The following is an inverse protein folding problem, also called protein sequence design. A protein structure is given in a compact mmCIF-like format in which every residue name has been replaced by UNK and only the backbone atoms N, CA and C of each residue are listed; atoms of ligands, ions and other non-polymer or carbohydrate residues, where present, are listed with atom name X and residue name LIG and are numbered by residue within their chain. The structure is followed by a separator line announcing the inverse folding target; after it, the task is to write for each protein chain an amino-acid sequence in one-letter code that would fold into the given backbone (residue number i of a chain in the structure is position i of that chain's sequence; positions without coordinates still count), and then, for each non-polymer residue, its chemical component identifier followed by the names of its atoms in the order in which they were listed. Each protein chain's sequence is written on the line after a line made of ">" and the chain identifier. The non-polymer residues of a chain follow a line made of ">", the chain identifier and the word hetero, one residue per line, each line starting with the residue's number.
data_IF_148854747829
#
_entry.id   IF_148854747829
#
_cell.length_a   1.000
_cell.length_b   1.000
_cell.length_c   1.000
_cell.angle_alpha   90.00
_cell.angle_beta   90.00
_cell.angle_gamma   90.00
#
_symmetry.space_group_name_H-M   'P 1'
#
loop_
_entity.id
_entity.type
_entity.pdbx_description
1 polymer ?
#
# COMPACT_ATOMS: atom_id res chain seq x y z
N UNK A 1 -1.02 -37.56 14.11
CA UNK A 1 -2.01 -37.39 13.43
C UNK A 1 -1.54 -36.10 12.39
N UNK A 2 -1.57 -36.11 10.85
CA UNK A 2 -1.67 -35.24 10.06
C UNK A 2 -2.46 -34.07 10.13
N UNK A 3 -2.26 -33.16 11.00
CA UNK A 3 -2.99 -31.56 10.76
C UNK A 3 -3.46 -31.35 9.69
N UNK A 4 -4.18 -31.54 9.14
CA UNK A 4 -5.13 -30.86 7.84
C UNK A 4 -4.84 -29.51 7.79
N UNK A 5 -3.86 -28.55 7.39
CA UNK A 5 -3.93 -27.43 7.00
C UNK A 5 -4.64 -26.65 6.02
N UNK A 6 -6.34 -26.37 6.82
CA UNK A 6 -7.48 -26.18 5.56
C UNK A 6 -6.81 -24.75 5.25
N UNK A 7 -5.93 -24.87 4.28
CA UNK A 7 -5.15 -23.64 3.51
C UNK A 7 -6.33 -22.70 3.06
N UNK A 8 -6.90 -21.65 3.81
CA UNK A 8 -7.80 -20.53 3.70
C UNK A 8 -7.83 -19.93 2.20
N UNK A 9 -9.07 -20.58 1.17
CA UNK A 9 -9.29 -20.10 -0.14
C UNK A 9 -8.07 -18.72 -0.28
N UNK A 10 -7.58 -18.55 -1.69
CA UNK A 10 -7.25 -17.11 -1.69
C UNK A 10 -8.46 -16.33 -1.56
N UNK A 11 -7.58 -15.16 -0.83
CA UNK A 11 -8.88 -13.93 -0.37
C UNK A 11 -9.48 -13.16 -1.75
N UNK A 12 -9.29 -13.41 -3.22
CA UNK A 12 -9.61 -13.07 -4.28
C UNK A 12 -10.21 -13.97 -5.22
N UNK A 13 -10.63 -14.93 -4.88
CA UNK A 13 -11.26 -16.02 -5.19
C UNK A 13 -12.84 -16.01 -5.66
N UNK A 14 -13.24 -15.88 -6.50
CA UNK A 14 -14.81 -15.74 -7.05
C UNK A 14 -15.08 -17.09 -7.45
N UNK A 15 -16.58 -17.75 -7.22
CA UNK A 15 -17.26 -18.53 -7.72
C UNK A 15 -18.45 -18.43 -8.38
N UNK A 16 -18.24 -18.29 -9.75
CA UNK A 16 -19.08 -17.73 -10.88
C UNK A 16 -19.85 -18.80 -10.83
N UNK A 17 -21.22 -19.08 -11.31
CA UNK A 17 -22.15 -19.99 -12.23
C UNK A 17 -22.11 -20.03 -13.32
N UNK A 18 -21.43 -20.78 -14.20
CA UNK A 18 -22.04 -20.71 -15.49
C UNK A 18 -23.09 -20.93 -15.73
N UNK A 19 -23.45 -20.67 -17.12
CA UNK A 19 -25.05 -21.22 -17.75
C UNK A 19 -25.22 -23.07 -18.09
N UNK A 20 -24.01 -23.61 -18.13
CA UNK A 20 -24.24 -24.89 -18.11
C UNK A 20 -24.13 -25.48 -16.40
N UNK A 21 -24.41 -24.60 -15.15
CA UNK A 21 -24.57 -24.81 -14.33
C UNK A 21 -23.30 -25.31 -14.00
N UNK A 22 -22.16 -25.08 -14.21
CA UNK A 22 -21.11 -25.62 -13.54
C UNK A 22 -20.25 -24.29 -13.04
N UNK A 23 -19.78 -24.84 -11.81
CA UNK A 23 -19.29 -23.42 -10.75
C UNK A 23 -17.51 -23.70 -11.52
N UNK A 24 -17.38 -21.79 -11.90
CA UNK A 24 -16.18 -21.81 -12.34
C UNK A 24 -14.99 -20.98 -10.97
N UNK A 25 -14.16 -21.14 -10.88
CA UNK A 25 -13.63 -20.55 -9.70
C UNK A 25 -12.52 -19.54 -10.25
N UNK A 26 -13.04 -18.14 -10.09
CA UNK A 26 -11.55 -17.38 -10.99
C UNK A 26 -10.91 -16.50 -9.74
N UNK A 27 -10.31 -15.69 -10.21
CA UNK A 27 -9.47 -14.58 -9.05
C UNK A 27 -9.61 -13.19 -9.97
N UNK A 28 -10.30 -12.40 -8.78
CA UNK A 28 -11.08 -11.09 -8.82
C UNK A 28 -10.07 -10.06 -10.28
N UNK A 29 -8.49 -10.34 -9.97
CA UNK A 29 -7.37 -9.52 -10.87
C UNK A 29 -7.60 -10.22 -12.37
N UNK A 30 -8.38 -11.54 -12.51
CA UNK A 30 -8.65 -11.82 -13.69
C UNK A 30 -9.52 -11.72 -14.80
N UNK A 31 -10.31 -10.71 -14.03
CA UNK A 31 -11.38 -9.93 -14.98
C UNK A 31 -11.57 -8.52 -15.10
N UNK A 32 -11.17 -8.48 -16.56
CA UNK A 32 -11.04 -7.53 -17.54
C UNK A 32 -12.26 -6.96 -17.65
N UNK A 33 -13.21 -7.58 -17.78
CA UNK A 33 -14.68 -6.53 -18.01
C UNK A 33 -15.59 -7.38 -17.82
N UNK A 34 -17.10 -6.64 -17.81
CA UNK A 34 -18.10 -7.35 -16.94
C UNK A 34 -18.88 -6.53 -18.00
N UNK A 35 -19.74 -6.98 -19.01
CA UNK A 35 -20.46 -6.75 -19.93
C UNK A 35 -22.25 -7.38 -19.91
N UNK A 36 -22.79 -6.55 -19.61
CA UNK A 36 -24.30 -7.14 -20.00
C UNK A 36 -24.53 -7.90 -20.84
N UNK A 37 -25.04 -8.95 -21.11
CA UNK A 37 -25.43 -9.54 -22.21
C UNK A 37 -26.58 -9.13 -23.10
N UNK A 38 -26.13 -9.25 -24.35
CA UNK A 38 -27.19 -8.79 -25.10
C UNK A 38 -28.12 -8.86 -25.88
N UNK A 39 -28.64 -10.83 -24.91
CA UNK A 39 -29.76 -11.10 -25.36
C UNK A 39 -30.41 -11.28 -24.02
N UNK A 40 -30.19 -10.08 -23.27
CA UNK A 40 -31.78 -10.05 -22.14
C UNK A 40 -32.04 -10.72 -21.00
N UNK A 41 -31.02 -11.89 -21.45
CA UNK A 41 -31.33 -13.14 -20.50
C UNK A 41 -31.12 -13.62 -19.02
N UNK A 42 -30.47 -12.51 -18.27
CA UNK A 42 -30.36 -11.68 -17.07
C UNK A 42 -29.11 -12.55 -16.36
N UNK A 43 -28.08 -12.36 -17.42
CA UNK A 43 -26.47 -12.43 -17.74
C UNK A 43 -25.34 -11.23 -17.91
N UNK A 44 -24.43 -11.78 -17.60
CA UNK A 44 -23.24 -10.49 -17.35
C UNK A 44 -22.18 -11.68 -18.35
N UNK A 45 -21.56 -11.14 -19.24
CA UNK A 45 -20.49 -11.50 -19.65
C UNK A 45 -19.37 -11.09 -19.66
N UNK A 46 -18.25 -12.30 -18.66
CA UNK A 46 -17.22 -11.98 -17.62
C UNK A 46 -16.04 -12.09 -18.65
N UNK A 47 -15.21 -11.26 -19.01
CA UNK A 47 -14.03 -11.52 -19.83
C UNK A 47 -13.17 -11.64 -18.99
N UNK A 48 -12.34 -13.03 -18.94
CA UNK A 48 -11.26 -13.52 -17.81
C UNK A 48 -10.40 -14.05 -18.37
N UNK A 49 -8.85 -13.19 -18.39
CA UNK A 49 -7.54 -13.25 -18.29
C UNK A 49 -6.85 -14.41 -17.66
N UNK A 50 -6.58 -15.60 -18.31
CA UNK A 50 -5.85 -16.88 -17.70
C UNK A 50 -4.90 -17.60 -18.86
N UNK A 51 -3.80 -17.45 -18.53
CA UNK A 51 -2.72 -18.18 -19.22
C UNK A 51 -2.53 -17.57 -20.82
N UNK A 52 -2.63 -16.02 -20.81
CA UNK A 52 -2.46 -15.39 -22.14
C UNK A 52 -4.02 -15.70 -22.89
N UNK A 53 -4.67 -16.22 -22.39
CA UNK A 53 -6.06 -16.43 -23.12
C UNK A 53 -7.49 -15.74 -22.78
N UNK A 54 -8.38 -14.69 -23.35
CA UNK A 54 -9.44 -14.77 -22.69
C UNK A 54 -10.59 -15.68 -22.64
N UNK A 55 -11.22 -15.87 -21.61
CA UNK A 55 -12.74 -16.85 -21.43
C UNK A 55 -13.56 -15.53 -21.53
N UNK A 56 -14.84 -16.09 -21.77
CA UNK A 56 -16.04 -15.55 -21.53
C UNK A 56 -17.02 -16.86 -20.77
N UNK A 57 -17.52 -16.33 -19.63
CA UNK A 57 -18.35 -17.07 -18.62
C UNK A 57 -19.51 -15.89 -18.56
N UNK A 58 -20.86 -16.72 -18.88
CA UNK A 58 -22.01 -15.95 -18.48
C UNK A 58 -22.06 -16.44 -16.41
N UNK A 59 -22.53 -14.88 -16.07
CA UNK A 59 -22.93 -15.01 -14.71
C UNK A 59 -23.76 -14.34 -14.29
N UNK A 60 -24.89 -14.77 -13.83
CA UNK A 60 -25.79 -13.29 -13.11
C UNK A 60 -25.06 -12.59 -12.47
N UNK A 61 -26.15 -11.07 -13.18
CA UNK A 61 -25.05 -9.64 -12.98
C UNK A 61 -25.66 -9.17 -11.63
N UNK A 62 -26.91 -10.32 -10.64
CA UNK A 62 -27.23 -9.52 -9.32
C UNK A 62 -25.63 -10.46 -8.03
N UNK A 63 -25.61 -11.96 -8.72
CA UNK A 63 -24.42 -12.79 -8.10
C UNK A 63 -23.39 -12.23 -8.27
N UNK A 64 -23.27 -11.80 -8.99
CA UNK A 64 -21.61 -10.70 -10.11
C UNK A 64 -21.14 -9.61 -9.16
N UNK A 65 -22.12 -8.55 -8.93
CA UNK A 65 -22.14 -7.49 -8.29
C UNK A 65 -22.21 -7.68 -6.63
N UNK A 66 -23.02 -8.39 -5.97
CA UNK A 66 -23.10 -9.26 -5.06
C UNK A 66 -21.42 -9.70 -4.53
N UNK A 67 -20.73 -11.05 -5.28
CA UNK A 67 -19.51 -11.13 -5.06
C UNK A 67 -18.07 -9.94 -5.14
N UNK A 68 -18.70 -8.99 -6.21
CA UNK A 68 -17.05 -7.80 -6.60
C UNK A 68 -17.18 -7.12 -5.74
N UNK A 69 -18.74 -7.07 -4.83
CA UNK A 69 -18.56 -6.01 -3.59
C UNK A 69 -18.00 -6.32 -2.80
N UNK A 70 -18.29 -8.30 -2.13
CA UNK A 70 -17.49 -8.59 -1.32
C UNK A 70 -15.82 -8.62 -1.49
N UNK A 71 -15.70 -8.39 -2.91
CA UNK A 71 -14.11 -8.30 -3.27
C UNK A 71 -13.43 -7.01 -2.93
N UNK A 72 -14.08 -6.61 -3.32
CA UNK A 72 -13.87 -4.65 -3.21
C UNK A 72 -12.66 -4.65 -2.24
N UNK A 73 -11.65 -4.12 -1.73
CA UNK A 73 -10.12 -4.22 -1.38
C UNK A 73 -10.80 -3.88 -0.08
N UNK A 74 -10.78 -4.60 1.21
CA UNK A 74 -11.18 -4.37 2.94
C UNK A 74 -9.30 -3.55 2.63
N UNK A 75 -9.42 -2.31 2.12
CA UNK A 75 -9.41 -0.98 3.04
C UNK A 75 -9.50 -1.26 3.97
N UNK A 76 -8.79 -1.83 4.62
CA UNK A 76 -8.77 -1.88 6.73
C UNK A 76 -10.41 -1.21 7.06
N UNK A 77 -11.08 -1.75 6.52
CA UNK A 77 -12.28 -1.74 6.81
C UNK A 77 -12.16 -0.69 8.57
N UNK A 78 -12.02 0.54 8.23
CA UNK A 78 -11.69 1.27 8.97
C UNK A 78 -12.51 1.08 10.56
N UNK A 79 -11.46 0.23 11.68
CA UNK A 79 -11.90 0.23 12.47
C UNK A 79 -12.61 1.16 13.45
N UNK A 80 -14.00 1.71 14.30
CA UNK A 80 -14.89 2.63 14.78
C UNK A 80 -13.68 3.57 15.97
N UNK A 81 -12.40 2.70 16.12
CA UNK A 81 -11.64 2.70 16.93
C UNK A 81 -10.04 3.07 16.24
N UNK A 82 -10.20 2.85 14.84
CA UNK A 82 -9.39 4.01 14.02
C UNK A 82 -9.66 5.56 14.21
N UNK A 83 -8.12 6.14 14.49
CA UNK A 83 -8.49 7.91 14.75
C UNK A 83 -9.06 8.54 13.30
N UNK A 84 -9.53 9.59 13.40
CA UNK A 84 -10.43 10.48 11.78
C UNK A 84 -9.32 10.65 10.96
N UNK A 85 -9.35 10.68 9.67
CA UNK A 85 -8.92 11.45 8.70
C UNK A 85 -8.97 12.59 8.51
N UNK A 86 -7.92 13.55 8.43
CA UNK A 86 -7.97 15.00 8.51
C UNK A 86 -7.32 15.48 6.95
N UNK A 87 -8.69 16.24 6.33
CA UNK A 87 -7.78 17.00 5.21
C UNK A 87 -7.69 18.32 5.48
N UNK A 88 -7.38 19.10 4.56
CA UNK A 88 -6.82 20.31 4.82
C UNK A 88 -7.08 20.91 3.44
N UNK A 89 -8.40 21.73 3.05
CA UNK A 89 -8.85 22.44 2.15
C UNK A 89 -7.72 23.88 1.81
N UNK A 90 -7.54 24.42 0.67
CA UNK A 90 -7.21 25.88 0.38
C UNK A 90 -7.36 26.40 -0.80
N UNK A 91 -7.84 27.50 -0.61
CA UNK A 91 -8.06 28.59 -2.51
C UNK A 91 -6.85 29.06 -2.42
N UNK A 92 -6.03 28.63 -3.52
CA UNK A 92 -4.79 28.73 -4.66
C UNK A 92 -5.02 29.13 -5.61
N UNK A 93 -4.47 30.41 -5.59
CA UNK A 93 -4.21 30.71 -7.08
C UNK A 93 -3.52 30.14 -8.18
N UNK A 94 -4.27 29.38 -8.90
CA UNK A 94 -3.81 28.46 -10.02
C UNK A 94 -2.26 28.86 -10.47
N UNK A 95 -2.18 29.80 -10.97
CA UNK A 95 -1.22 30.50 -12.29
C UNK A 95 -0.34 30.41 -11.47
N UNK A 96 0.90 29.78 -11.57
CA UNK A 96 2.05 29.89 -10.90
C UNK A 96 3.00 31.27 -11.68
N UNK A 97 2.92 31.07 -12.90
CA UNK A 97 3.61 32.37 -13.52
C UNK A 97 3.15 34.18 -13.40
N UNK A 98 2.20 34.28 -12.79
CA UNK A 98 1.23 35.18 -12.69
C UNK A 98 0.78 35.38 -10.83
N UNK A 99 1.40 36.92 -10.89
CA UNK A 99 0.56 37.16 -9.65
C UNK A 99 -0.69 37.31 -9.11
N UNK A 100 -1.42 36.96 -8.19
CA UNK A 100 -2.85 36.72 -8.22
C UNK A 100 -3.01 38.40 -8.14
N UNK A 101 -4.63 38.27 -8.87
CA UNK A 101 -5.05 39.94 -8.75
C UNK A 101 -4.99 40.67 -7.08
N UNK A 102 -4.95 42.07 -8.09
CA UNK A 102 -4.79 43.20 -6.41
C UNK A 102 -4.34 42.21 -5.23
N UNK A 103 -2.94 42.23 -6.31
CA UNK A 103 -1.34 41.92 -4.87
C UNK A 103 -2.32 40.51 -4.10
N UNK A 104 -3.24 40.27 -3.79
CA UNK A 104 -3.37 39.49 -2.97
C UNK A 104 -2.68 38.28 -2.32
N UNK A 105 -2.70 37.50 -1.47
CA UNK A 105 -1.66 36.26 -1.35
C UNK A 105 -1.70 35.07 -2.21
N UNK A 106 -1.26 34.45 -2.49
CA UNK A 106 -1.59 33.54 -3.12
C UNK A 106 -2.36 32.04 -2.84
N UNK A 107 -2.20 32.32 -1.39
CA UNK A 107 -3.29 31.23 -0.57
C UNK A 107 -4.30 32.13 0.43
N UNK A 108 -5.35 32.39 0.06
CA UNK A 108 -6.38 33.02 0.66
C UNK A 108 -7.32 32.27 1.53
N UNK A 109 -7.43 30.80 1.83
CA UNK A 109 -8.24 30.46 2.98
C UNK A 109 -7.59 28.70 2.85
N UNK A 110 -7.38 28.61 4.03
CA UNK A 110 -7.04 26.89 4.42
C UNK A 110 -7.98 26.87 5.64
N UNK A 111 -8.69 25.60 5.56
CA UNK A 111 -9.90 24.94 6.54
C UNK A 111 -9.26 23.36 6.68
N UNK A 112 -9.40 22.72 7.87
CA UNK A 112 -9.03 21.54 8.50
C UNK A 112 -10.48 20.70 8.58
N UNK A 113 -10.69 19.82 8.18
CA UNK A 113 -11.61 19.02 8.05
C UNK A 113 -11.38 17.64 8.74
N UNK A 114 -11.94 17.34 9.59
CA UNK A 114 -12.38 15.71 9.96
C UNK A 114 -13.22 14.78 9.16
N UNK A 115 -12.60 14.05 9.50
CA UNK A 115 -13.98 13.04 8.51
C UNK A 115 -13.11 11.68 9.44
N UNK A 116 -14.49 11.04 9.62
CA UNK A 116 -14.47 9.41 9.88
C UNK A 116 -13.49 8.32 9.20
N UNK A 117 -12.86 7.47 10.17
CA UNK A 117 -12.00 6.79 9.68
C UNK A 117 -12.57 5.95 8.25
N UNK A 118 -11.72 6.28 7.32
CA UNK A 118 -11.60 5.01 6.10
C UNK A 118 -12.54 5.89 5.06
N UNK A 119 -13.15 7.14 5.49
CA UNK A 119 -14.12 7.99 4.94
C UNK A 119 -13.12 8.78 3.56
N UNK A 120 -13.93 8.94 2.17
CA UNK A 120 -12.66 9.97 1.10
C UNK A 120 -12.80 11.28 1.69
N UNK A 121 -12.18 11.97 0.93
CA UNK A 121 -11.91 13.14 0.74
C UNK A 121 -13.78 13.62 1.07
N UNK A 122 -13.96 14.76 2.23
CA UNK A 122 -15.16 15.06 2.08
C UNK A 122 -15.28 16.21 0.85
N UNK A 123 -17.09 16.50 0.95
CA UNK A 123 -17.16 17.79 -0.15
C UNK A 123 -16.33 19.08 0.31
N UNK A 124 -16.79 19.88 -0.65
CA UNK A 124 -16.16 21.18 -0.60
C UNK A 124 -16.45 22.01 0.72
N UNK A 125 -15.96 22.45 1.77
CA UNK A 125 -16.66 23.36 3.24
C UNK A 125 -17.23 24.09 2.88
N UNK A 126 -18.68 24.54 3.63
CA UNK A 126 -19.07 25.42 3.46
C UNK A 126 -18.62 27.16 2.81
N UNK A 127 -17.75 27.19 4.23
CA UNK A 127 -16.78 28.27 4.24
C UNK A 127 -16.09 28.80 2.84
N UNK A 128 -14.84 27.23 2.45
CA UNK A 128 -14.34 27.37 1.21
C UNK A 128 -15.51 27.70 -0.04
N UNK A 129 -16.27 26.99 -0.10
CA UNK A 129 -17.22 27.42 -1.26
C UNK A 129 -17.75 28.83 -0.61
N UNK A 130 -18.21 29.46 0.17
CA UNK A 130 -18.46 30.97 0.05
C UNK A 130 -16.88 31.91 -0.20
N UNK A 131 -16.34 31.90 0.41
CA UNK A 131 -14.68 32.26 -0.15
C UNK A 131 -14.65 32.09 -1.41
N UNK A 132 -14.68 30.84 -2.21
CA UNK A 132 -14.39 30.91 -3.77
C UNK A 132 -15.12 31.46 -4.43
N UNK A 133 -16.51 31.47 -3.81
CA UNK A 133 -17.70 32.41 -5.10
C UNK A 133 -17.08 33.98 -4.76
N UNK A 134 -16.67 34.73 -2.97
CA UNK A 134 -16.38 36.00 -3.07
C UNK A 134 -15.44 36.34 -4.16
N UNK A 135 -14.04 35.58 -4.07
CA UNK A 135 -13.39 35.51 -5.31
C UNK A 135 -13.54 34.99 -6.96
N UNK A 136 -14.56 35.27 -6.73
CA UNK A 136 -15.36 35.13 -8.72
C UNK A 136 -15.54 34.02 -9.23
N UNK A 137 -15.14 32.67 -8.21
CA UNK A 137 -15.99 31.59 -8.62
C UNK A 137 -15.54 30.88 -9.15
N UNK A 138 -16.03 29.88 -10.54
CA UNK A 138 -15.38 29.38 -11.75
C UNK A 138 -14.86 30.44 -12.35
N UNK A 139 -13.35 29.97 -13.09
CA UNK A 139 -13.04 30.77 -14.10
C UNK A 139 -11.81 31.87 -13.36
N UNK A 140 -12.42 32.35 -12.12
CA UNK A 140 -11.02 33.54 -11.21
C UNK A 140 -9.66 33.13 -11.10
N UNK A 141 -9.33 31.93 -11.91
CA UNK A 141 -8.41 31.41 -11.73
C UNK A 141 -7.78 31.07 -10.01
N UNK A 142 -8.57 31.02 -9.59
CA UNK A 142 -8.47 30.66 -7.91
C UNK A 142 -8.90 28.66 -7.97
N UNK A 143 -8.04 28.21 -7.35
CA UNK A 143 -8.51 26.71 -7.18
C UNK A 143 -8.56 26.06 -5.52
N UNK A 144 -9.78 25.40 -5.60
CA UNK A 144 -9.42 24.07 -4.60
C UNK A 144 -8.89 23.15 -4.60
N UNK A 145 -7.39 23.36 -3.82
CA UNK A 145 -6.65 22.80 -3.25
C UNK A 145 -6.91 21.48 -2.25
N UNK A 146 -7.35 20.09 -2.13
CA UNK A 146 -7.84 19.01 -0.80
C UNK A 146 -6.59 17.80 -0.91
N UNK A 147 -5.76 18.03 0.07
CA UNK A 147 -4.59 17.44 0.71
C UNK A 147 -4.62 16.99 1.83
N UNK A 148 -4.81 15.32 1.91
CA UNK A 148 -4.90 14.28 3.37
C UNK A 148 -4.14 14.75 3.74
N UNK A 149 -3.82 15.46 5.24
CA UNK A 149 -2.83 15.27 6.29
C UNK A 149 -2.20 13.96 6.60
N UNK A 150 -1.01 13.66 6.31
CA UNK A 150 -0.62 12.36 6.93
C UNK A 150 -0.32 12.17 8.26
N UNK A 151 -0.84 11.07 8.98
CA UNK A 151 -0.79 11.12 10.32
C UNK A 151 0.58 11.17 10.30
N UNK A 152 1.56 11.44 11.72
CA UNK A 152 2.72 11.35 12.23
C UNK A 152 2.98 9.87 12.50
N UNK A 153 4.15 9.46 11.45
CA UNK A 153 4.29 8.15 11.76
C UNK A 153 4.45 7.49 13.05
N UNK A 154 3.57 6.64 13.62
CA UNK A 154 4.10 5.76 14.93
C UNK A 154 5.68 5.41 14.96
N UNK A 155 5.81 6.34 15.88
CA UNK A 155 6.94 6.25 16.61
C UNK A 155 7.07 5.27 17.22
N UNK A 156 8.16 4.24 17.33
CA UNK A 156 7.87 2.95 18.18
C UNK A 156 9.54 2.50 18.75
N UNK A 157 9.50 1.97 19.88
CA UNK A 157 10.53 2.14 21.15
C UNK A 157 11.37 1.38 20.67
N UNK A 158 12.78 1.35 20.50
CA UNK A 158 13.47 0.08 20.71
C UNK A 158 13.34 -1.12 21.36
N UNK A 159 12.86 -1.14 22.32
CA UNK A 159 12.07 -2.18 22.79
C UNK A 159 11.00 -3.37 21.78
N UNK A 160 10.27 -2.62 21.75
CA UNK A 160 8.94 -2.72 20.57
C UNK A 160 9.95 -3.39 19.19
N UNK A 161 11.03 -2.20 18.62
CA UNK A 161 11.19 -3.22 17.43
C UNK A 161 12.05 -4.24 17.63
N UNK A 162 12.66 -4.19 18.65
CA UNK A 162 13.54 -5.28 19.27
C UNK A 162 12.79 -7.08 18.83
N UNK A 163 11.72 -7.08 19.90
CA UNK A 163 10.30 -7.63 19.76
C UNK A 163 10.18 -8.17 18.56
N UNK A 164 9.62 -7.25 17.37
CA UNK A 164 9.00 -7.19 16.00
C UNK A 164 10.27 -8.44 15.59
N UNK A 165 11.52 -7.64 15.59
CA UNK A 165 12.71 -8.22 14.63
C UNK A 165 12.70 -9.85 15.38
N UNK A 166 12.96 -9.98 16.78
CA UNK A 166 12.80 -11.79 17.52
C UNK A 166 11.15 -12.51 16.69
N UNK A 167 10.43 -11.45 17.10
CA UNK A 167 8.79 -12.13 16.58
C UNK A 167 9.31 -12.85 14.76
N UNK A 168 9.71 -11.76 13.95
CA UNK A 168 10.07 -12.07 12.33
C UNK A 168 11.48 -13.45 12.00
N UNK A 169 12.35 -13.18 12.99
CA UNK A 169 13.39 -14.11 13.35
C UNK A 169 12.82 -15.85 13.25
N UNK A 170 12.09 -15.85 14.38
CA UNK A 170 11.17 -16.90 14.92
C UNK A 170 10.29 -17.69 13.52
N UNK A 171 9.36 -16.80 12.78
CA UNK A 171 8.96 -17.27 11.79
C UNK A 171 9.76 -17.63 11.03
N UNK A 172 10.83 -16.94 10.13
CA UNK A 172 11.31 -17.44 9.75
C UNK A 172 12.57 -18.73 9.79
N UNK A 173 12.48 -18.85 11.07
CA UNK A 173 13.08 -20.29 11.63
C UNK A 173 12.00 -21.49 11.27
N UNK A 174 11.28 -21.10 12.04
CA UNK A 174 9.73 -22.13 11.56
C UNK A 174 9.63 -22.59 10.28
N UNK A 175 9.60 -21.50 9.22
CA UNK A 175 9.24 -21.82 7.92
C UNK A 175 10.29 -22.44 7.22
N UNK A 176 11.17 -21.82 7.87
CA UNK A 176 12.63 -22.82 6.92
C UNK A 176 13.36 -24.01 7.71
N UNK A 177 13.11 -24.22 8.71
CA UNK A 177 13.39 -25.20 9.61
C UNK A 177 12.80 -25.83 10.33
N UNK A 178 11.20 -26.30 9.94
CA UNK A 178 10.19 -26.37 10.82
C UNK A 178 10.65 -27.57 12.16
N UNK A 179 11.31 -29.04 11.74
CA UNK A 179 11.65 -29.82 12.61
C UNK A 179 12.55 -29.33 13.51
N UNK A 180 13.73 -28.43 13.36
CA UNK A 180 14.88 -27.77 14.22
C UNK A 180 14.29 -26.34 14.94
N UNK A 181 13.09 -25.98 14.54
CA UNK A 181 12.60 -24.47 15.02
C UNK A 181 12.99 -24.34 16.44
N UNK A 182 12.17 -24.80 17.38
CA UNK A 182 12.61 -24.78 19.00
C UNK A 182 14.09 -24.38 19.28
N UNK A 183 14.94 -25.56 18.86
CA UNK A 183 16.35 -25.69 19.34
C UNK A 183 16.96 -24.47 18.15
N UNK A 184 16.79 -24.44 17.28
CA UNK A 184 17.48 -22.99 16.61
C UNK A 184 17.17 -21.16 16.94
N UNK A 185 15.87 -21.41 17.56
CA UNK A 185 15.43 -19.98 17.89
C UNK A 185 16.11 -20.08 19.58
N UNK A 186 16.20 -21.37 20.24
CA UNK A 186 16.84 -21.26 21.60
C UNK A 186 18.63 -20.82 21.72
N UNK A 187 19.07 -21.46 21.13
CA UNK A 187 20.39 -21.07 20.56
C UNK A 187 20.53 -19.89 20.00
N UNK A 188 19.53 -18.98 18.86
CA UNK A 188 19.53 -17.28 18.47
C UNK A 188 19.15 -16.42 19.86
N UNK A 189 19.28 -16.72 20.89
CA UNK A 189 18.63 -16.16 22.03
C UNK A 189 19.59 -16.24 23.03
N UNK A 190 20.30 -17.40 23.08
CA UNK A 190 21.34 -17.52 23.68
C UNK A 190 22.58 -17.06 23.10
N UNK A 191 22.89 -16.81 21.93
CA UNK A 191 24.32 -16.72 20.90
C UNK A 191 23.82 -14.55 21.17
N UNK A 192 23.01 -14.14 21.51
CA UNK A 192 22.97 -12.73 21.57
C UNK A 192 23.31 -11.96 23.05
N UNK A 193 24.04 -12.92 23.69
CA UNK A 193 24.20 -12.71 25.41
C UNK A 193 25.47 -12.82 25.19
N UNK A 194 25.98 -13.63 24.42
CA UNK A 194 27.55 -14.15 24.46
C UNK A 194 28.34 -13.57 23.19
N UNK A 195 28.01 -12.08 22.58
CA UNK A 195 28.57 -11.72 21.69
C UNK A 195 30.31 -11.08 21.72
N UNK A 196 31.14 -12.13 22.72
CA UNK A 196 32.74 -11.94 22.44
C UNK A 196 32.47 -13.73 22.70
N UNK A 197 33.69 -14.12 21.87
CA UNK A 197 33.83 -15.47 21.75
C UNK A 197 33.22 -16.77 21.71
N UNK A 198 32.92 -16.61 19.79
CA UNK A 198 32.76 -17.75 19.19
C UNK A 198 32.87 -17.86 17.96
N UNK A 199 33.86 -17.39 17.42
CA UNK A 199 34.40 -17.62 15.95
C UNK A 199 35.45 -19.06 15.86
N UNK A 200 35.37 -20.10 15.79
CA UNK A 200 35.81 -21.25 15.38
C UNK A 200 34.50 -22.27 15.35
N UNK A 201 34.75 -22.71 13.65
CA UNK A 201 34.72 -23.25 13.07
C UNK A 201 34.37 -22.69 11.41
N UNK A 202 35.27 -23.38 10.57
CA UNK A 202 35.65 -23.49 9.30
C UNK A 202 35.69 -22.76 8.48
N UNK A 203 36.67 -22.17 8.69
CA UNK A 203 37.49 -21.82 7.34
C UNK A 203 37.87 -22.62 6.11
N UNK A 204 37.07 -23.05 5.09
CA UNK A 204 36.71 -23.53 3.73
C UNK A 204 38.58 -22.50 3.06
N UNK A 205 39.55 -23.59 2.78
CA UNK A 205 40.53 -23.10 2.37
C UNK A 205 39.83 -22.66 0.98
N UNK A 206 40.11 -21.72 0.28
CA UNK A 206 40.50 -21.71 -0.88
C UNK A 206 42.03 -21.44 -1.36
N UNK A 207 42.23 -22.25 -2.47
CA UNK A 207 43.55 -22.00 -2.94
C UNK A 207 44.02 -20.81 -3.63
N UNK A 208 45.16 -20.13 -2.99
CA UNK A 208 45.64 -19.08 -3.81
C UNK A 208 46.05 -18.56 -5.43
N UNK A 209 45.37 -17.79 -5.94
CA UNK A 209 46.07 -17.00 -6.88
C UNK A 209 47.14 -16.25 -7.12
N UNK A 210 48.15 -16.04 -7.11
CA UNK A 210 49.30 -14.67 -7.08
C UNK A 210 48.56 -13.43 -7.47
N UNK A 211 49.80 -12.65 -7.30
CA UNK A 211 49.59 -11.42 -7.32
C UNK A 211 49.70 -10.05 -8.06
N UNK A 212 48.66 -9.14 -8.41
CA UNK A 212 49.00 -7.77 -9.29
C UNK A 212 48.67 -6.44 -8.25
N UNK A 213 49.90 -6.09 -7.97
CA UNK A 213 49.53 -4.79 -7.39
C UNK A 213 49.17 -3.74 -7.69
N UNK A 214 48.56 -2.76 -6.62
CA UNK A 214 48.65 -1.35 -6.24
C UNK A 214 47.56 -0.73 -7.59
N UNK A 215 47.36 0.62 -6.98
CA UNK A 215 47.02 1.51 -5.67
C UNK A 215 45.68 2.55 -5.68
N UNK A 216 45.51 3.24 -5.26
CA UNK A 216 45.09 4.59 -5.23
C UNK A 216 43.62 4.94 -5.33
N UNK A 217 42.88 4.78 -3.92
CA UNK A 217 41.80 5.96 -3.26
C UNK A 217 41.88 7.39 -4.18
N UNK A 218 41.09 7.78 -4.21
CA UNK A 218 40.47 9.20 -3.71
C UNK A 218 39.19 9.94 -4.71
N UNK A 219 38.17 9.69 -4.60
CA UNK A 219 36.96 11.37 -4.89
C UNK A 219 36.93 12.00 -3.63
N UNK A 220 37.18 13.19 -3.85
CA UNK A 220 36.72 14.39 -2.90
C UNK A 220 35.61 14.59 -2.93
N UNK A 221 35.29 14.99 -1.47
CA UNK A 221 33.81 15.63 -0.91
C UNK A 221 33.48 17.12 -1.71
N UNK A 222 32.08 17.11 -2.06
CA UNK A 222 31.42 18.24 -2.87
C UNK A 222 31.27 19.48 -1.49
N UNK A 223 32.23 20.72 -1.53
CA UNK A 223 31.94 21.91 -1.44
C UNK A 223 30.66 22.63 -1.22
N UNK A 224 29.88 22.84 -0.46
CA UNK A 224 28.91 23.93 -0.50
C UNK A 224 29.62 25.30 -0.77
N UNK A 225 29.18 25.92 -1.80
CA UNK A 225 29.66 27.41 -1.47
C UNK A 225 27.98 28.35 -1.96
N UNK A 226 28.20 28.86 -0.42
CA UNK A 226 26.68 30.09 -0.78
C UNK A 226 28.08 31.13 -0.79
N UNK A 227 26.83 31.89 -1.37
CA UNK A 227 27.50 33.47 -1.78
C UNK A 227 25.53 34.26 -1.69
N UNK A 228 25.61 35.05 -0.47
CA UNK A 228 25.41 36.06 -0.36
C UNK A 228 25.93 37.63 -1.34
N UNK A 229 25.28 38.19 -2.51
CA UNK A 229 25.25 39.90 -2.77
C UNK A 229 24.15 40.08 -2.74
#
# INVERSE_FOLDING_TARGET
>A
MPKTTTRKPPRDLLTLRATDGRRVQVQARQIRAVTPSATGAGHAHVELYKGGRSHIVQADPAELAAQVASLRPRSRLAKETDPPAVYEYSLRYYTPHREPPDGMDRIQFTERVEVPAGGGAPGMPPACRARYLELGGPGSGWSVCVQPIERPAKVRTQEHRAQLRQGHLVQRIQKRAPLFAEQLVHEQRHCGSNGAESRVLGVVHQPSASPGARNFLNFPERVVSSRLK
#
